data_IF_340812049895
#
_entry.id   IF_340812049895
#
_cell.length_a   1.000
_cell.length_b   1.000
_cell.length_c   1.000
_cell.angle_alpha   90.00
_cell.angle_beta   90.00
_cell.angle_gamma   90.00
#
_symmetry.space_group_name_H-M   'P 1'
#
loop_
_entity.id
_entity.type
_entity.pdbx_description
1 polymer ?
#
# COMPACT_ATOMS: atom_id res chain seq x y z
N UNK A 1 6.52 -17.64 -14.15
CA UNK A 1 7.44 -16.50 -13.80
C UNK A 1 7.78 -17.33 -12.25
N UNK A 2 8.41 -17.57 -11.97
CA UNK A 2 9.32 -17.48 -10.25
C UNK A 2 9.82 -16.87 -9.17
N UNK A 3 9.93 -17.05 -8.23
CA UNK A 3 9.53 -15.85 -7.36
C UNK A 3 10.44 -14.90 -7.28
N UNK A 4 10.17 -13.55 -7.56
CA UNK A 4 11.48 -12.33 -7.29
C UNK A 4 12.45 -12.77 -6.43
N UNK A 5 13.75 -12.04 -6.78
CA UNK A 5 14.55 -11.84 -5.47
C UNK A 5 14.78 -10.63 -5.38
N UNK A 6 14.93 -10.78 -3.88
CA UNK A 6 15.37 -9.35 -3.63
C UNK A 6 15.97 -8.35 -3.77
N UNK A 7 17.22 -8.60 -4.82
CA UNK A 7 17.59 -7.56 -5.44
C UNK A 7 16.78 -6.89 -6.68
N UNK A 8 15.55 -8.07 -7.64
CA UNK A 8 14.82 -7.42 -8.63
C UNK A 8 13.69 -6.61 -7.47
N UNK A 9 13.37 -7.26 -6.43
CA UNK A 9 12.44 -6.35 -5.86
C UNK A 9 12.38 -4.65 -5.57
N UNK A 10 13.72 -4.81 -5.10
CA UNK A 10 14.78 -3.43 -5.00
C UNK A 10 14.54 -2.58 -6.01
N UNK A 11 14.86 -3.35 -7.38
CA UNK A 11 15.13 -2.80 -8.38
C UNK A 11 13.69 -2.29 -9.29
N UNK A 12 12.55 -2.89 -8.81
CA UNK A 12 11.18 -2.53 -9.46
C UNK A 12 10.59 -1.27 -8.33
N UNK A 13 11.45 -1.62 -7.46
CA UNK A 13 10.78 -0.85 -6.55
C UNK A 13 11.33 0.76 -6.72
N UNK A 14 12.04 1.46 -7.27
CA UNK A 14 12.57 2.39 -7.84
C UNK A 14 11.55 3.08 -8.58
N UNK A 15 10.81 2.60 -9.58
CA UNK A 15 10.10 2.75 -10.38
C UNK A 15 8.48 2.66 -9.92
N UNK A 16 8.33 2.28 -8.87
CA UNK A 16 7.31 2.05 -8.30
C UNK A 16 6.75 2.80 -7.62
N UNK A 17 5.53 3.61 -7.64
CA UNK A 17 4.66 4.43 -7.07
C UNK A 17 3.78 3.98 -5.54
N UNK A 18 3.33 5.25 -5.42
CA UNK A 18 2.77 4.48 -3.73
C UNK A 18 1.08 4.18 -4.22
N UNK A 19 0.21 2.98 -3.47
CA UNK A 19 -0.52 2.70 -4.13
C UNK A 19 -1.36 3.32 -3.92
N UNK A 20 -1.22 4.63 -2.76
CA UNK A 20 -2.90 5.52 -2.39
C UNK A 20 -2.61 6.22 -4.00
N UNK A 21 -2.07 6.25 -4.94
CA UNK A 21 -1.64 7.48 -5.65
C UNK A 21 -2.94 6.60 -6.88
N UNK A 22 -3.12 5.68 -6.83
CA UNK A 22 -3.54 4.51 -8.02
C UNK A 22 -5.32 5.48 -8.93
N UNK A 23 -5.70 5.90 -8.09
CA UNK A 23 -7.04 6.71 -8.28
C UNK A 23 -6.68 8.15 -9.11
N UNK A 24 -5.13 8.78 -8.57
CA UNK A 24 -4.89 9.49 -9.32
C UNK A 24 -4.59 9.52 -10.57
N UNK A 25 -4.18 8.52 -11.03
CA UNK A 25 -3.26 8.39 -12.28
C UNK A 25 -4.28 7.14 -12.95
N UNK A 26 -5.77 7.08 -12.72
CA UNK A 26 -6.65 6.47 -13.32
C UNK A 26 -7.15 4.83 -13.08
N UNK A 27 -5.72 4.25 -12.45
CA UNK A 27 -5.62 2.71 -12.53
C UNK A 27 -6.21 2.51 -10.85
N UNK A 28 -7.24 2.75 -10.40
CA UNK A 28 -8.21 2.07 -9.54
C UNK A 28 -8.79 0.80 -9.58
N UNK A 29 -9.35 0.46 -10.83
CA UNK A 29 -9.95 -0.40 -11.56
C UNK A 29 -9.37 -1.46 -12.11
N UNK A 30 -8.10 -1.71 -12.16
CA UNK A 30 -6.89 -2.36 -12.79
C UNK A 30 -6.86 -3.32 -11.71
N UNK A 31 -7.20 -4.55 -11.83
CA UNK A 31 -6.29 -5.65 -10.98
C UNK A 31 -5.03 -6.00 -10.31
N UNK A 32 -4.48 -6.00 -9.34
CA UNK A 32 -3.21 -5.62 -9.13
C UNK A 32 -2.52 -7.56 -8.48
N UNK A 33 -1.87 -7.72 -8.73
CA UNK A 33 -0.66 -8.86 -8.44
C UNK A 33 0.33 -8.49 -7.53
N UNK A 34 0.28 -9.56 -6.41
CA UNK A 34 1.29 -9.43 -5.79
C UNK A 34 2.68 -9.72 -5.98
N UNK A 35 4.16 -9.29 -5.66
CA UNK A 35 5.08 -9.84 -6.19
C UNK A 35 6.16 -9.92 -5.03
N UNK A 36 6.27 -9.32 -3.95
CA UNK A 36 7.33 -9.73 -2.78
C UNK A 36 7.20 -8.12 -2.15
N UNK A 37 7.82 -8.88 -0.51
CA UNK A 37 7.92 -7.71 0.42
C UNK A 37 9.62 -7.03 0.37
N UNK A 38 9.89 -5.73 0.38
CA UNK A 38 11.02 -5.19 0.64
C UNK A 38 10.95 -4.47 1.71
N UNK A 39 11.59 -5.05 2.74
CA UNK A 39 12.32 -4.69 4.00
C UNK A 39 13.55 -3.33 4.19
N UNK A 40 13.36 -2.43 4.68
CA UNK A 40 14.18 -1.16 4.63
C UNK A 40 13.81 -0.59 6.42
N UNK A 41 15.10 -1.19 7.18
CA UNK A 41 15.66 -0.95 8.65
C UNK A 41 13.69 -1.37 8.97
N UNK A 42 12.32 -0.29 9.61
CA UNK A 42 11.38 -0.57 10.39
C UNK A 42 9.82 -0.40 9.37
N UNK A 43 10.61 -0.22 7.86
CA UNK A 43 9.18 -0.64 7.04
C UNK A 43 9.50 -1.03 6.01
N UNK A 44 8.23 -1.82 6.01
CA UNK A 44 7.83 -2.95 4.57
C UNK A 44 7.68 -2.33 3.93
N UNK A 45 7.95 -2.40 2.69
CA UNK A 45 7.17 -1.96 1.34
C UNK A 45 6.49 -3.15 0.36
N UNK A 46 5.43 -3.46 0.26
CA UNK A 46 4.80 -4.41 -0.27
C UNK A 46 4.32 -4.31 -1.84
N UNK A 47 5.32 -4.73 -2.54
CA UNK A 47 5.24 -4.20 -3.72
C UNK A 47 3.89 -5.54 -4.98
N UNK A 48 3.49 -4.47 -5.65
CA UNK A 48 2.70 -5.10 -6.55
C UNK A 48 2.74 -4.50 -8.19
N UNK A 49 1.82 -5.26 -8.63
CA UNK A 49 2.08 -4.91 -10.43
C UNK A 49 0.04 -4.89 -10.84
N UNK A 50 0.12 -3.94 -11.38
CA UNK A 50 -1.30 -4.04 -12.51
C UNK A 50 -1.39 -4.57 -13.81
N UNK A 51 -2.61 -5.07 -13.83
CA UNK A 51 -2.70 -5.68 -15.60
C UNK A 51 -2.05 -4.40 -16.43
N UNK A 52 -1.97 -3.09 -16.49
CA UNK A 52 -1.41 -2.13 -17.42
C UNK A 52 0.42 -2.43 -17.12
N UNK A 53 0.37 -3.25 -16.13
CA UNK A 53 2.45 -3.62 -16.03
C UNK A 53 3.23 -1.88 -15.23
N UNK A 54 2.42 -1.33 -14.87
CA UNK A 54 2.80 -0.59 -13.65
C UNK A 54 2.83 -0.87 -12.25
N UNK A 55 4.00 -0.64 -11.52
CA UNK A 55 4.40 -1.10 -10.07
C UNK A 55 3.79 0.14 -8.88
N UNK A 56 2.95 -0.67 -8.23
CA UNK A 56 2.91 -0.02 -7.28
C UNK A 56 3.40 -0.44 -5.75
N UNK A 57 3.72 0.12 -4.68
CA UNK A 57 4.12 -0.28 -3.16
C UNK A 57 3.19 0.44 -2.56
N UNK A 58 2.79 -0.73 -1.07
CA UNK A 58 2.09 0.13 0.14
C UNK A 58 3.22 -0.32 1.28
N UNK A 59 3.13 0.92 1.84
CA UNK A 59 3.96 0.70 3.30
C UNK A 59 3.48 0.10 4.77
N UNK A 60 3.90 -0.75 5.52
CA UNK A 60 3.66 -1.09 6.70
C UNK A 60 5.19 -1.22 7.44
N UNK A 61 5.02 -0.57 9.00
CA UNK A 61 5.82 -0.27 9.68
C UNK A 61 5.64 -1.60 10.99
N UNK A 62 7.14 -2.00 11.32
CA UNK A 62 7.13 -2.73 12.38
C UNK A 62 6.85 -2.19 13.00
N UNK A 63 6.53 -2.09 14.21
CA UNK A 63 6.23 -1.92 15.60
C UNK A 63 6.16 -2.98 16.63
N UNK A 64 6.48 -1.98 17.86
CA UNK A 64 6.66 -2.97 19.17
C UNK A 64 5.46 -4.24 19.63
N UNK A 65 4.38 -3.24 19.17
CA UNK A 65 2.86 -4.11 18.95
C UNK A 65 2.51 -4.49 17.68
N UNK A 66 3.15 -5.18 17.16
CA UNK A 66 3.68 -5.78 15.27
C UNK A 66 3.52 -4.85 14.22
N UNK A 67 3.28 -5.60 13.37
CA UNK A 67 3.16 -4.65 11.76
C UNK A 67 1.82 -3.84 11.37
N UNK A 68 1.99 -2.94 11.78
CA UNK A 68 1.13 -1.47 11.20
C UNK A 68 0.81 -1.10 9.72
N UNK A 69 -0.79 -1.17 9.56
CA UNK A 69 -0.26 -0.01 8.28
C UNK A 69 0.71 1.19 8.42
N UNK A 70 0.75 2.13 6.90
CA UNK A 70 1.59 3.12 7.31
C UNK A 70 0.98 4.16 7.88
N UNK A 71 -0.72 4.05 7.43
CA UNK A 71 -1.75 5.27 7.87
C UNK A 71 -1.81 5.38 9.98
N UNK A 72 -1.78 3.73 9.88
CA UNK A 72 -1.90 3.16 11.60
C UNK A 72 -1.00 4.03 12.23
N UNK A 73 0.42 3.94 11.78
CA UNK A 73 1.17 4.13 12.48
C UNK A 73 1.63 6.01 12.48
N UNK A 74 0.56 6.58 12.00
CA UNK A 74 0.87 7.70 11.65
C UNK A 74 -0.23 8.66 12.59
N UNK A 75 -1.91 7.66 12.24
CA UNK A 75 -2.83 8.59 13.05
C UNK A 75 -3.12 7.67 14.13
N UNK A 76 -2.83 6.35 14.41
CA UNK A 76 -2.71 5.58 15.56
C UNK A 76 -4.14 4.84 15.58
N UNK A 77 -4.85 5.06 14.61
CA UNK A 77 -6.29 3.91 14.21
C UNK A 77 -6.06 3.51 12.54
N UNK A 78 -6.65 2.41 12.46
CA UNK A 78 -7.13 1.60 10.48
C UNK A 78 -7.74 2.67 10.00
N UNK A 79 -7.35 2.39 9.22
CA UNK A 79 -7.77 3.31 7.84
C UNK A 79 -9.86 3.23 7.19
N UNK A 80 -9.62 2.04 7.69
CA UNK A 80 -11.21 1.47 7.32
C UNK A 80 -11.69 2.22 8.62
N UNK A 81 -11.74 2.40 9.03
CA UNK A 81 -12.44 2.76 10.83
C UNK A 81 -12.38 4.75 10.25
N UNK A 82 -11.52 4.90 10.13
CA UNK A 82 -11.70 6.70 9.75
C UNK A 82 -12.75 6.45 8.10
N UNK A 83 -12.52 6.31 7.68
CA UNK A 83 -13.73 6.31 6.08
C UNK A 83 -15.18 5.92 6.61
N UNK A 84 -15.43 4.72 7.42
CA UNK A 84 -16.51 4.52 7.93
C UNK A 84 -16.82 5.53 8.86
N UNK A 85 -16.11 6.45 9.53
CA UNK A 85 -16.67 7.73 10.05
C UNK A 85 -16.45 8.74 9.65
N UNK A 86 -16.01 8.42 8.34
CA UNK A 86 -16.55 10.19 7.54
C UNK A 86 -17.61 9.84 6.61
N UNK A 87 -17.46 8.37 6.32
CA UNK A 87 -19.20 7.86 5.61
C UNK A 87 -20.55 8.10 6.53
N UNK A 88 -20.11 7.73 7.89
CA UNK A 88 -21.51 7.85 8.99
C UNK A 88 -21.52 9.53 9.27
N UNK A 89 -20.49 10.36 9.18
CA UNK A 89 -20.69 12.11 9.31
C UNK A 89 -21.02 13.08 7.82
N UNK A 90 -21.08 11.95 6.86
CA UNK A 90 -21.49 12.32 5.57
C UNK A 90 -22.95 12.12 5.77
N UNK A 91 -23.60 11.08 6.03
CA UNK A 91 -24.54 10.41 5.81
C UNK A 91 -25.60 11.55 6.97
N UNK A 92 -25.11 12.17 8.08
CA UNK A 92 -25.74 12.29 9.11
C UNK A 92 -25.68 14.23 9.18
N UNK A 93 -25.27 14.59 7.92
CA UNK A 93 -25.65 15.88 6.97
C UNK A 93 -26.34 16.40 5.85
N UNK A 94 -27.20 14.95 5.44
CA UNK A 94 -27.62 15.03 5.10
C UNK A 94 -29.28 14.76 5.32
#
# INVERSE_FOLDING_TARGET
MGPYTKEQLKTLLKDAWTYENRAGWGAEELETKYLGTVRTGEYLKDLYVDTAGNYWFKMRVITDHGVVSFHESIFGRAEREWERRQQRRKQRRK
#
